data_IF_852576709735
#
_entry.id   IF_852576709735
#
_cell.length_a   1.000
_cell.length_b   1.000
_cell.length_c   1.000
_cell.angle_alpha   90.00
_cell.angle_beta   90.00
_cell.angle_gamma   90.00
#
_symmetry.space_group_name_H-M   'P 1'
#
loop_
_entity.id
_entity.type
_entity.pdbx_description
1 polymer ?
#
# COMPACT_ATOMS: atom_id res chain seq x y z
N UNK A 1 8.29 -34.71 -35.70
CA UNK A 1 7.43 -32.88 -36.07
C UNK A 1 7.59 -32.60 -34.71
N UNK A 2 8.90 -32.03 -33.70
CA UNK A 2 8.73 -31.65 -32.69
C UNK A 2 7.88 -30.10 -32.28
N UNK A 3 6.59 -30.08 -31.89
CA UNK A 3 6.26 -28.80 -31.29
C UNK A 3 6.88 -28.10 -30.55
N UNK A 4 6.87 -27.10 -30.81
CA UNK A 4 7.68 -25.97 -30.13
C UNK A 4 5.95 -25.36 -29.68
N UNK A 5 5.89 -25.07 -28.20
CA UNK A 5 4.74 -24.15 -28.26
C UNK A 5 4.95 -22.75 -28.19
N UNK A 6 3.92 -22.01 -28.63
CA UNK A 6 4.52 -20.83 -29.16
C UNK A 6 4.02 -20.00 -27.68
N UNK A 7 5.45 -19.15 -27.39
CA UNK A 7 4.98 -18.66 -26.32
C UNK A 7 4.76 -16.70 -26.67
N UNK A 8 3.20 -17.30 -26.62
CA UNK A 8 2.74 -15.18 -26.49
C UNK A 8 2.99 -14.55 -25.22
N UNK A 9 3.84 -14.42 -25.44
CA UNK A 9 3.96 -12.70 -24.73
C UNK A 9 3.16 -11.82 -24.84
N UNK A 10 1.72 -12.02 -23.97
CA UNK A 10 0.93 -10.82 -24.42
C UNK A 10 1.40 -9.18 -23.20
N UNK A 11 1.74 -8.34 -24.38
CA UNK A 11 1.65 -7.43 -23.71
C UNK A 11 1.11 -6.56 -22.69
N UNK A 12 0.90 -6.76 -21.80
CA UNK A 12 -0.04 -5.85 -20.39
C UNK A 12 0.19 -4.43 -20.60
N UNK A 13 -0.93 -4.19 -20.81
CA UNK A 13 -1.41 -3.04 -20.84
C UNK A 13 -0.63 -2.23 -19.12
N UNK A 14 -0.51 -0.93 -19.28
CA UNK A 14 0.22 -0.31 -18.06
C UNK A 14 -1.29 -0.01 -17.39
N UNK A 15 -2.31 -0.63 -16.67
CA UNK A 15 -2.87 -0.20 -16.19
C UNK A 15 -2.24 0.42 -14.95
N UNK A 16 -2.60 1.59 -15.00
CA UNK A 16 -2.39 2.58 -13.63
C UNK A 16 -1.97 2.11 -12.29
N UNK A 17 -0.50 2.33 -11.99
CA UNK A 17 0.12 2.01 -10.62
C UNK A 17 -1.02 3.25 -9.59
N UNK A 18 -1.91 2.80 -8.97
CA UNK A 18 -2.56 3.81 -8.01
C UNK A 18 -1.78 3.80 -6.59
N UNK A 19 -0.69 4.86 -6.53
CA UNK A 19 0.02 5.48 -5.77
C UNK A 19 -0.85 5.89 -4.23
N UNK A 20 -0.67 4.85 -3.12
CA UNK A 20 -1.69 5.38 -1.98
C UNK A 20 -0.42 6.13 -0.83
N UNK A 21 -0.79 6.44 -0.15
CA UNK A 21 0.04 7.16 0.75
C UNK A 21 -0.13 7.36 2.09
N UNK A 22 0.30 6.65 2.97
CA UNK A 22 0.16 6.59 4.71
C UNK A 22 0.07 7.46 5.17
N UNK A 23 -1.27 7.71 6.21
CA UNK A 23 -1.42 9.48 6.69
C UNK A 23 -0.81 8.72 8.19
N UNK A 24 0.67 9.69 8.47
CA UNK A 24 1.25 9.53 9.55
C UNK A 24 0.99 9.91 10.68
N UNK A 25 -0.07 10.79 11.03
CA UNK A 25 -0.33 11.88 11.91
C UNK A 25 -2.03 12.35 10.88
N UNK A 26 -3.11 11.87 12.41
CA UNK A 26 -4.28 11.97 12.30
C UNK A 26 -4.90 12.36 13.72
N UNK A 27 -5.02 13.27 13.85
CA UNK A 27 -6.16 14.26 14.86
C UNK A 27 -6.98 15.09 14.19
N UNK A 28 -7.83 14.23 14.68
CA UNK A 28 -9.62 14.85 13.87
C UNK A 28 -9.91 16.10 15.21
N UNK A 29 -9.12 16.10 16.55
CA UNK A 29 -9.64 16.83 17.49
C UNK A 29 -8.29 16.09 17.87
N UNK A 30 -8.37 16.80 19.46
CA UNK A 30 -7.16 16.88 20.52
C UNK A 30 -8.27 16.20 22.00
N UNK A 31 -8.93 15.32 21.40
CA UNK A 31 -9.48 14.78 22.54
C UNK A 31 -8.67 13.83 23.26
N UNK A 32 -7.75 13.35 22.37
CA UNK A 32 -6.34 12.56 22.58
C UNK A 32 -5.23 12.94 22.28
N UNK A 33 -4.22 13.32 23.03
CA UNK A 33 -2.92 13.99 22.88
C UNK A 33 -1.69 12.86 23.02
N UNK A 34 -2.21 10.99 22.17
CA UNK A 34 -1.39 10.20 22.39
C UNK A 34 -0.27 10.76 20.92
N UNK A 35 1.21 10.41 21.29
CA UNK A 35 1.89 10.49 20.82
C UNK A 35 2.73 11.88 20.64
N UNK A 36 1.84 13.00 21.37
CA UNK A 36 2.54 14.44 21.76
C UNK A 36 3.66 14.70 22.70
N UNK A 37 4.32 15.09 23.03
CA UNK A 37 5.09 15.82 23.63
C UNK A 37 5.44 17.40 23.84
N UNK A 38 4.90 17.75 25.17
CA UNK A 38 5.20 19.29 25.51
C UNK A 38 6.07 19.78 26.06
N UNK A 39 6.78 21.06 25.61
CA UNK A 39 7.24 21.51 26.30
C UNK A 39 7.30 23.26 26.76
N UNK A 40 7.26 23.86 27.62
CA UNK A 40 7.36 25.21 28.54
C UNK A 40 5.71 25.59 28.56
N UNK A 41 4.89 26.51 28.07
CA UNK A 41 4.04 26.98 28.71
C UNK A 41 2.86 25.84 29.67
N UNK A 42 3.19 26.27 30.69
CA UNK A 42 2.75 25.81 32.52
C UNK A 42 2.44 24.29 32.52
N UNK A 43 2.04 23.91 33.79
CA UNK A 43 1.41 22.57 34.28
C UNK A 43 0.57 21.89 33.82
N UNK A 44 -0.63 22.65 33.28
CA UNK A 44 -1.71 22.52 32.97
C UNK A 44 -1.72 21.01 31.67
N UNK A 45 -2.78 21.12 31.49
CA UNK A 45 -3.31 19.84 30.51
C UNK A 45 -3.06 20.87 29.05
N UNK A 46 -2.30 20.33 27.77
CA UNK A 46 -2.22 20.73 26.82
C UNK A 46 -3.16 20.44 25.51
N UNK A 47 -4.01 19.38 25.87
CA UNK A 47 -5.58 20.07 25.22
C UNK A 47 -6.72 19.87 26.57
N UNK A 48 -7.47 21.18 25.96
CA UNK A 48 -8.29 22.19 27.02
C UNK A 48 -9.70 22.13 26.11
N UNK A 49 -10.69 21.04 26.05
CA UNK A 49 -12.07 21.01 25.27
C UNK A 49 -11.40 20.93 24.16
N UNK A 50 -10.95 19.64 23.59
CA UNK A 50 -10.63 19.18 22.52
C UNK A 50 -9.50 19.43 21.74
N UNK A 51 -8.92 20.72 21.95
CA UNK A 51 -7.95 21.73 21.27
C UNK A 51 -6.82 21.83 21.90
N UNK A 52 -5.42 21.62 20.71
CA UNK A 52 -4.29 21.98 21.73
C UNK A 52 -4.05 23.66 22.02
N UNK A 53 -3.97 23.65 23.29
CA UNK A 53 -3.63 24.99 23.49
C UNK A 53 -2.24 25.21 23.77
N UNK A 54 -1.58 26.00 22.91
CA UNK A 54 -0.15 26.40 22.79
C UNK A 54 0.00 27.31 23.63
N UNK A 55 -0.50 28.19 24.04
CA UNK A 55 -0.62 29.58 24.98
C UNK A 55 -1.62 30.32 25.40
N UNK A 56 -1.80 30.97 26.27
CA UNK A 56 -3.39 31.24 26.95
C UNK A 56 -3.08 33.37 26.98
N UNK A 57 -4.25 33.71 26.50
CA UNK A 57 -4.35 35.24 26.50
C UNK A 57 -4.39 35.41 28.18
N UNK A 58 -3.95 36.55 28.30
CA UNK A 58 -3.15 37.08 30.14
C UNK A 58 -2.24 37.05 30.64
N UNK A 59 -1.18 36.60 29.30
CA UNK A 59 -0.11 36.17 30.36
C UNK A 59 1.21 36.49 29.40
N UNK A 60 2.10 36.87 29.82
CA UNK A 60 3.21 37.53 29.18
C UNK A 60 4.28 36.38 29.21
N UNK A 61 5.20 36.37 27.81
CA UNK A 61 6.27 35.48 27.55
C UNK A 61 6.28 34.36 27.78
N UNK A 62 5.45 33.90 27.41
CA UNK A 62 5.02 32.36 27.37
C UNK A 62 5.58 31.88 25.87
N UNK A 63 6.61 30.50 26.21
CA UNK A 63 6.67 29.76 25.22
C UNK A 63 6.08 28.43 25.19
N UNK A 64 5.73 28.00 24.07
CA UNK A 64 5.05 26.33 24.08
C UNK A 64 5.40 25.71 22.75
N UNK A 65 6.14 24.42 23.03
CA UNK A 65 6.45 23.34 21.74
C UNK A 65 5.81 22.14 21.80
N UNK A 66 5.22 21.56 20.85
CA UNK A 66 4.31 19.99 21.05
C UNK A 66 4.71 19.58 19.76
N UNK A 67 5.32 18.68 19.75
CA UNK A 67 6.18 17.76 19.17
C UNK A 67 5.08 16.34 18.74
N UNK A 68 4.84 15.69 17.64
CA UNK A 68 4.74 14.43 17.30
C UNK A 68 5.98 13.64 18.00
N UNK A 69 6.44 13.02 18.69
CA UNK A 69 7.31 11.90 18.72
C UNK A 69 7.99 10.97 17.97
N UNK A 70 7.36 10.69 17.14
CA UNK A 70 8.12 10.23 15.43
C UNK A 70 8.17 10.79 14.28
N UNK A 71 9.35 10.45 14.27
CA UNK A 71 9.92 11.17 12.82
C UNK A 71 8.95 10.86 11.40
N UNK A 72 8.04 11.68 10.81
CA UNK A 72 7.82 11.97 9.63
C UNK A 72 8.45 11.89 8.24
N UNK A 73 8.72 11.26 7.20
CA UNK A 73 9.43 11.60 6.01
C UNK A 73 9.46 13.49 5.64
N UNK A 74 9.81 13.97 4.97
CA UNK A 74 10.07 14.96 4.35
C UNK A 74 10.54 15.34 3.28
N UNK A 75 10.84 14.32 2.40
CA UNK A 75 11.35 14.35 0.88
C UNK A 75 10.11 14.63 -0.28
N UNK A 76 8.43 14.21 0.51
CA UNK A 76 7.85 14.68 -0.24
C UNK A 76 6.80 14.63 1.00
N UNK A 77 5.64 15.85 1.07
CA UNK A 77 4.70 15.61 2.21
C UNK A 77 3.54 16.86 1.97
N UNK A 78 2.47 16.36 2.36
CA UNK A 78 0.99 17.14 2.72
C UNK A 78 0.61 17.27 4.52
N UNK A 79 0.59 18.52 4.77
CA UNK A 79 0.22 18.60 6.52
C UNK A 79 -0.78 19.61 6.30
N UNK A 80 -1.97 19.48 6.99
CA UNK A 80 -3.38 20.19 6.78
C UNK A 80 -3.76 20.10 8.63
N UNK A 81 -3.75 21.65 8.86
CA UNK A 81 -4.22 21.68 10.37
C UNK A 81 -4.85 22.84 10.52
N UNK A 82 -5.70 22.82 11.72
CA UNK A 82 -6.94 23.87 11.47
C UNK A 82 -6.81 24.72 12.50
N UNK A 83 -6.30 25.73 12.82
CA UNK A 83 -6.07 26.78 14.01
C UNK A 83 -6.55 28.34 14.24
N UNK A 84 -6.36 28.49 15.58
CA UNK A 84 -6.87 29.82 15.37
C UNK A 84 -5.90 30.88 16.44
N UNK A 85 -5.77 32.09 16.39
CA UNK A 85 -5.26 33.43 17.51
C UNK A 85 -6.54 33.95 17.52
N UNK A 86 -6.58 33.99 19.00
CA UNK A 86 -7.97 35.06 19.83
C UNK A 86 -7.51 35.61 20.65
N UNK A 87 -8.01 36.96 20.92
CA UNK A 87 -7.54 37.71 22.12
C UNK A 87 -9.01 38.82 22.57
N UNK A 88 -8.90 39.25 23.62
CA UNK A 88 -9.44 40.55 24.00
C UNK A 88 -9.33 41.61 23.63
N UNK A 89 -8.20 42.10 22.73
CA UNK A 89 -7.72 43.20 22.86
C UNK A 89 -7.72 43.94 21.84
N UNK A 90 -7.59 43.20 20.57
CA UNK A 90 -7.50 43.88 19.22
C UNK A 90 -5.39 44.56 19.50
N UNK A 91 -5.00 43.49 20.53
CA UNK A 91 -3.45 43.60 20.38
C UNK A 91 -3.00 41.90 20.35
N UNK A 92 -3.81 40.75 19.43
CA UNK A 92 -3.02 40.02 19.91
C UNK A 92 -2.00 39.90 19.20
N UNK A 93 -0.91 39.06 20.32
CA UNK A 93 0.45 38.42 20.00
C UNK A 93 0.93 37.42 20.48
N UNK A 94 1.93 36.72 20.41
CA UNK A 94 2.97 37.02 18.78
C UNK A 94 1.94 35.91 17.68
N UNK A 95 2.23 34.85 18.02
CA UNK A 95 1.77 33.93 17.33
C UNK A 95 2.45 32.10 17.09
N UNK A 96 2.34 31.71 15.88
CA UNK A 96 2.74 30.09 16.22
C UNK A 96 3.32 30.06 14.58
N UNK A 97 4.21 28.37 15.24
CA UNK A 97 4.67 27.97 13.85
C UNK A 97 4.43 26.71 13.28
N UNK A 98 4.05 26.37 12.30
CA UNK A 98 4.27 24.66 12.06
C UNK A 98 5.87 24.57 11.97
N UNK A 99 6.26 23.85 12.69
CA UNK A 99 8.10 23.24 12.43
C UNK A 99 8.24 21.91 12.21
N UNK A 100 8.87 21.91 11.84
CA UNK A 100 10.10 20.42 11.16
C UNK A 100 11.58 20.49 12.11
N UNK A 101 11.99 19.60 12.42
CA UNK A 101 13.45 19.80 13.47
C UNK A 101 13.51 18.39 13.78
N UNK A 102 15.25 18.14 13.59
CA UNK A 102 15.89 16.93 13.31
C UNK A 102 16.63 16.94 14.51
N UNK A 103 16.36 17.52 15.55
CA UNK A 103 16.26 17.20 17.10
C UNK A 103 15.79 16.38 18.28
N UNK A 104 15.37 16.44 18.81
CA UNK A 104 15.25 15.87 19.88
C UNK A 104 13.29 16.60 20.36
N UNK A 105 12.15 15.19 21.57
CA UNK A 105 10.97 16.03 21.45
C UNK A 105 11.07 17.66 23.11
N UNK A 106 11.95 17.84 22.93
CA UNK A 106 12.00 18.53 23.96
C UNK A 106 12.78 19.78 23.59
N UNK A 107 13.03 20.18 22.68
CA UNK A 107 13.24 21.35 21.84
C UNK A 107 12.21 22.38 22.28
N UNK A 108 12.57 23.55 22.87
CA UNK A 108 11.73 24.90 22.83
C UNK A 108 12.45 26.44 22.51
N UNK A 109 12.04 26.82 21.74
CA UNK A 109 12.52 28.53 21.46
C UNK A 109 11.87 29.46 22.22
N UNK A 110 12.92 30.58 22.41
CA UNK A 110 12.69 31.83 22.91
C UNK A 110 10.80 32.06 22.76
N UNK A 111 10.42 33.39 23.71
CA UNK A 111 9.17 33.98 23.68
C UNK A 111 9.22 34.79 22.50
N UNK A 112 8.00 35.79 22.71
CA UNK A 112 7.91 37.09 21.78
C UNK A 112 8.18 36.75 20.36
N UNK A 113 8.51 37.38 19.70
CA UNK A 113 9.07 37.13 18.19
C UNK A 113 9.95 36.24 17.57
N UNK A 114 10.24 35.76 18.80
CA UNK A 114 10.79 33.85 18.33
C UNK A 114 9.66 32.81 18.50
N UNK A 115 8.33 33.04 18.39
CA UNK A 115 7.25 32.29 18.53
C UNK A 115 7.07 30.75 18.98
N UNK A 116 8.09 30.87 19.98
CA UNK A 116 8.23 29.44 20.73
C UNK A 116 9.49 28.61 19.89
N UNK A 117 10.03 29.12 18.38
CA UNK A 117 10.47 28.48 17.42
C UNK A 117 12.44 29.23 17.62
N UNK A 118 12.66 30.22 17.96
CA UNK A 118 13.96 31.08 17.62
C UNK A 118 14.98 30.42 18.96
N UNK A 119 15.45 29.60 18.10
CA UNK A 119 16.98 29.06 19.26
C UNK A 119 16.78 27.67 19.00
N UNK A 120 15.32 26.94 18.17
CA UNK A 120 15.73 25.89 17.72
C UNK A 120 16.27 25.42 16.41
N UNK A 121 17.92 25.00 16.91
CA UNK A 121 18.50 25.01 15.45
C UNK A 121 18.40 23.40 14.84
N UNK A 122 18.92 23.75 13.51
CA UNK A 122 18.64 22.56 12.65
C UNK A 122 17.32 22.39 12.29
N UNK A 123 16.29 22.87 12.08
CA UNK A 123 15.13 22.97 12.21
C UNK A 123 14.74 24.03 10.65
N UNK A 124 13.56 24.04 10.58
CA UNK A 124 12.83 24.66 9.33
C UNK A 124 11.39 25.11 9.89
N UNK A 125 10.76 25.98 9.93
CA UNK A 125 9.16 26.65 10.32
C UNK A 125 8.60 27.57 9.42
N UNK A 126 7.27 27.54 9.13
CA UNK A 126 6.17 28.12 8.73
C UNK A 126 5.65 28.65 9.67
N UNK A 127 5.37 29.93 9.63
CA UNK A 127 5.39 31.33 10.70
C UNK A 127 3.94 32.11 10.48
N UNK A 128 2.98 32.26 11.62
CA UNK A 128 1.89 32.71 11.52
C UNK A 128 2.11 34.04 12.62
N UNK A 129 1.84 34.76 11.83
CA UNK A 129 2.60 36.27 13.33
C UNK A 129 1.51 36.96 13.18
N UNK A 130 0.83 37.52 14.54
CA UNK A 130 -0.27 38.32 14.81
C UNK A 130 0.37 39.80 14.72
N UNK A 131 1.50 39.82 15.25
CA UNK A 131 2.49 41.16 15.50
C UNK A 131 3.56 41.67 14.82
N UNK A 132 3.78 42.67 13.86
CA UNK A 132 4.54 43.40 13.78
C UNK A 132 5.31 44.48 14.83
N UNK A 133 6.57 44.98 15.11
CA UNK A 133 6.71 45.97 16.02
C UNK A 133 6.42 47.09 15.77
N UNK A 134 5.88 47.36 14.64
CA UNK A 134 4.90 49.07 14.38
C UNK A 134 3.93 48.76 13.80
N UNK A 135 3.04 47.34 14.23
CA UNK A 135 2.15 47.47 13.44
C UNK A 135 1.11 45.56 14.05
N UNK A 136 0.06 46.27 14.68
CA UNK A 136 -0.92 44.75 14.49
C UNK A 136 -1.66 43.96 13.48
N UNK A 137 -1.01 42.86 12.84
CA UNK A 137 -1.67 42.58 11.56
C UNK A 137 -0.94 41.42 11.34
N UNK A 138 -1.49 40.58 10.21
CA UNK A 138 -1.18 39.32 9.87
C UNK A 138 -0.18 39.29 8.60
N UNK A 139 1.18 38.71 9.85
CA UNK A 139 1.89 38.36 8.77
C UNK A 139 2.68 36.77 8.70
N UNK A 140 3.32 36.76 7.39
CA UNK A 140 3.74 35.24 7.24
C UNK A 140 5.47 35.45 6.90
N UNK A 141 6.08 34.21 7.28
CA UNK A 141 7.39 33.90 7.04
C UNK A 141 8.01 32.58 6.97
N UNK A 142 8.73 32.45 6.43
CA UNK A 142 9.81 30.65 6.48
C UNK A 142 10.58 31.20 7.32
N UNK A 143 11.33 30.29 8.50
CA UNK A 143 12.42 30.39 9.15
C UNK A 143 12.80 29.38 8.70
N UNK A 144 14.56 29.52 9.05
CA UNK A 144 15.30 28.77 8.70
C UNK A 144 16.38 28.52 10.32
N UNK A 145 16.83 27.53 10.52
CA UNK A 145 18.18 26.84 11.15
C UNK A 145 17.89 27.80 12.47
N UNK A 146 16.77 27.70 13.15
CA UNK A 146 16.36 28.44 14.51
C UNK A 146 16.57 29.85 14.51
N UNK A 147 16.44 30.40 13.62
CA UNK A 147 16.62 32.03 13.32
C UNK A 147 15.67 32.72 13.90
N UNK A 148 15.17 33.68 14.13
CA UNK A 148 14.05 34.55 14.51
C UNK A 148 13.44 34.94 13.82
N UNK A 149 12.11 33.92 13.51
CA UNK A 149 11.26 34.36 12.76
C UNK A 149 11.04 35.76 11.71
N UNK A 150 11.18 35.95 10.28
CA UNK A 150 11.38 36.74 9.78
C UNK A 150 9.44 37.14 9.67
N UNK A 151 9.01 38.65 9.77
CA UNK A 151 8.30 38.80 9.17
C UNK A 151 7.70 40.19 7.92
N UNK A 152 8.40 39.20 6.79
CA UNK A 152 7.93 39.79 5.40
C UNK A 152 6.83 39.67 4.76
N UNK A 153 5.84 38.79 5.14
CA UNK A 153 4.84 39.20 3.59
C UNK A 153 3.83 39.63 5.37
N UNK A 154 2.87 40.26 4.35
CA UNK A 154 1.62 40.49 4.45
C UNK A 154 0.28 39.20 4.05
N UNK A 155 -0.22 38.57 5.34
CA UNK A 155 -1.22 37.74 4.90
C UNK A 155 -2.60 37.95 4.22
N UNK A 156 -2.95 39.43 3.85
CA UNK A 156 -4.39 39.64 3.49
C UNK A 156 -4.43 38.82 2.32
N UNK A 157 -5.94 38.42 1.90
CA UNK A 157 -7.21 38.88 3.02
C UNK A 157 -7.21 38.30 3.78
N UNK A 158 -6.19 37.31 4.63
CA UNK A 158 -6.32 36.87 5.87
C UNK A 158 -5.91 37.66 7.36
N UNK A 159 -7.27 37.82 7.98
CA UNK A 159 -6.74 38.37 9.17
C UNK A 159 -6.99 37.37 10.99
N UNK A 160 -5.44 36.98 11.24
CA UNK A 160 -5.15 36.45 12.17
C UNK A 160 -6.31 36.73 13.43
N UNK A 161 -6.23 38.23 13.42
CA UNK A 161 -6.93 39.14 14.28
C UNK A 161 -8.36 38.61 14.93
N UNK A 162 -9.19 38.22 13.71
CA UNK A 162 -10.47 37.89 13.12
C UNK A 162 -11.31 37.17 14.06
N UNK A 163 -10.57 36.44 14.90
CA UNK A 163 -11.05 34.84 15.82
C UNK A 163 -11.45 33.89 14.75
N UNK A 164 -11.40 33.69 14.14
CA UNK A 164 -12.04 33.04 12.93
C UNK A 164 -10.60 31.63 13.37
N UNK A 165 -11.39 30.62 12.55
CA UNK A 165 -10.62 29.29 12.77
C UNK A 165 -10.00 29.35 11.31
N UNK A 166 -8.75 29.40 11.08
CA UNK A 166 -7.82 29.37 9.95
C UNK A 166 -7.46 28.04 9.46
N UNK A 167 -7.87 27.01 8.41
CA UNK A 167 -6.86 25.78 7.89
C UNK A 167 -5.97 26.28 6.93
N UNK A 168 -4.86 25.83 7.58
CA UNK A 168 -3.38 25.93 7.33
C UNK A 168 -3.15 24.68 5.97
N UNK A 169 -2.87 24.88 4.83
CA UNK A 169 -1.81 23.37 4.66
C UNK A 169 -0.72 23.54 3.89
N UNK A 170 0.15 23.19 4.09
CA UNK A 170 1.67 23.11 3.94
C UNK A 170 2.32 22.40 3.18
N UNK A 171 2.53 21.97 1.75
CA UNK A 171 3.12 21.19 1.11
C UNK A 171 4.20 20.93 0.74
N UNK A 172 5.42 20.21 0.52
CA UNK A 172 6.35 19.78 -0.24
C UNK A 172 6.77 19.05 -0.78
N UNK A 173 7.16 19.40 -2.60
CA UNK A 173 7.10 18.58 -3.30
C UNK A 173 8.00 17.49 -3.87
N UNK A 174 9.32 17.83 -2.77
CA UNK A 174 10.67 17.75 -3.06
C UNK A 174 11.21 18.82 -3.45
N UNK A 175 10.66 20.00 -3.72
CA UNK A 175 11.87 21.59 -4.30
C UNK A 175 11.50 22.65 -3.64
N UNK A 176 9.81 22.63 -3.60
CA UNK A 176 9.12 23.54 -3.27
C UNK A 176 8.23 23.58 -2.23
N UNK A 177 8.68 24.39 -0.86
CA UNK A 177 7.51 24.02 -0.03
C UNK A 177 6.76 25.53 -0.11
N UNK A 178 5.30 25.13 -0.57
CA UNK A 178 3.96 25.77 -0.78
C UNK A 178 3.19 25.69 0.29
N UNK A 179 2.83 27.18 0.52
CA UNK A 179 1.50 27.47 2.24
C UNK A 179 0.43 27.66 1.62
N UNK A 180 -0.70 27.54 2.38
CA UNK A 180 -1.93 27.78 1.85
C UNK A 180 -2.76 27.94 2.99
N UNK A 181 -3.73 28.91 3.29
CA UNK A 181 -3.90 29.53 4.37
C UNK A 181 -5.33 29.98 3.98
N UNK A 182 -6.76 29.35 4.65
CA UNK A 182 -8.15 30.01 4.07
C UNK A 182 -8.51 30.10 5.39
N UNK A 183 -9.34 31.16 5.86
CA UNK A 183 -10.01 31.47 6.46
C UNK A 183 -11.63 30.69 6.25
N UNK A 184 -12.09 29.76 7.34
CA UNK A 184 -12.97 28.93 7.60
C UNK A 184 -14.21 29.37 7.30
N UNK A 185 -14.14 30.26 8.11
CA UNK A 185 -15.79 31.06 8.14
C UNK A 185 -16.22 31.85 6.76
N UNK A 186 -14.99 32.30 6.07
CA UNK A 186 -14.98 33.19 4.79
C UNK A 186 -14.13 32.41 4.19
N UNK A 187 -14.79 31.86 3.12
CA UNK A 187 -13.79 30.49 2.36
C UNK A 187 -12.98 31.33 1.16
N UNK A 188 -13.80 32.59 1.01
CA UNK A 188 -13.05 33.06 -0.31
C UNK A 188 -11.72 34.00 0.25
N UNK A 189 -11.49 34.12 0.99
CA UNK A 189 -10.01 34.52 1.53
C UNK A 189 -9.19 33.00 1.70
N UNK A 190 -8.42 33.92 1.01
CA UNK A 190 -7.11 32.67 0.94
C UNK A 190 -5.86 33.58 0.72
N UNK A 191 -4.49 33.08 1.49
CA UNK A 191 -3.52 33.42 1.60
C UNK A 191 -2.23 32.08 0.79
N UNK A 192 -1.73 32.83 0.12
CA UNK A 192 -0.74 31.53 -0.59
C UNK A 192 1.34 32.07 -0.54
N UNK A 193 1.86 31.50 0.08
CA UNK A 193 3.47 31.23 -0.05
C UNK A 193 3.86 30.35 -0.53
N UNK A 194 5.27 30.58 -1.08
CA UNK A 194 6.08 29.21 -1.61
C UNK A 194 7.94 29.86 -1.04
N UNK A 195 8.61 29.02 -0.68
CA UNK A 195 10.14 29.16 -1.13
C UNK A 195 10.51 27.62 -1.97
N UNK A 196 11.56 28.06 -2.72
CA UNK A 196 12.44 27.05 -3.63
C UNK A 196 13.24 26.33 -1.89
N UNK A 197 13.69 25.40 -1.48
CA UNK A 197 14.32 24.83 -0.39
C UNK A 197 14.43 23.08 -0.87
N UNK A 198 15.47 22.58 -0.25
CA UNK A 198 15.84 21.01 -0.25
C UNK A 198 15.94 21.19 0.82
N UNK A 199 14.61 20.51 1.85
CA UNK A 199 14.96 20.58 3.17
C UNK A 199 15.43 19.18 3.79
N UNK A 200 15.56 17.98 2.93
CA UNK A 200 16.27 17.02 3.31
C UNK A 200 17.65 17.56 3.47
N UNK A 201 18.11 18.76 2.90
CA UNK A 201 19.53 18.71 2.93
C UNK A 201 19.87 19.57 3.73
N UNK A 202 19.08 20.51 4.19
CA UNK A 202 18.58 21.23 5.43
C UNK A 202 18.81 21.01 6.75
N UNK A 203 17.98 19.78 6.65
CA UNK A 203 17.51 19.16 8.09
C UNK A 203 18.41 18.39 7.99
N UNK A 204 19.60 17.94 6.94
CA UNK A 204 20.51 16.69 7.29
C UNK A 204 20.00 14.96 7.50
N UNK A 205 18.41 15.10 7.04
CA UNK A 205 17.75 14.19 7.22
C UNK A 205 16.56 13.49 5.99
N UNK A 206 16.32 12.21 5.57
CA UNK A 206 14.99 12.22 5.12
C UNK A 206 13.57 11.93 5.68
N UNK A 207 13.41 12.33 7.15
CA UNK A 207 12.71 12.60 8.25
C UNK A 207 13.24 12.63 9.41
N UNK A 208 12.10 13.81 10.29
CA UNK A 208 12.12 14.35 11.06
C UNK A 208 10.97 14.79 12.05
N UNK A 209 11.29 15.23 12.90
CA UNK A 209 9.92 15.37 13.97
C UNK A 209 9.44 17.00 13.63
N UNK A 210 7.75 16.68 13.85
CA UNK A 210 7.31 18.34 13.53
C UNK A 210 5.88 18.36 14.51
N UNK A 211 5.66 19.91 14.60
CA UNK A 211 4.93 19.84 15.72
C UNK A 211 5.06 21.65 15.51
N UNK A 212 4.45 22.21 16.21
CA UNK A 212 3.51 23.66 16.89
C UNK A 212 4.62 24.58 17.53
N UNK A 213 5.19 25.33 17.13
CA UNK A 213 5.58 26.05 18.69
C UNK A 213 4.48 27.23 18.94
N UNK A 214 4.83 28.07 19.64
CA UNK A 214 3.89 29.53 20.11
C UNK A 214 4.44 29.95 20.64
N UNK A 215 4.05 31.71 21.18
CA UNK A 215 4.18 32.83 22.22
C UNK A 215 3.48 33.60 22.10
N UNK A 216 4.00 34.14 23.41
CA UNK A 216 3.23 35.75 23.85
C UNK A 216 4.94 36.62 24.51
N UNK A 217 4.61 37.32 24.26
CA UNK A 217 5.05 38.45 24.47
C UNK A 217 4.73 39.40 24.99
N UNK A 218 5.20 40.92 25.11
CA UNK A 218 4.74 41.76 26.15
C UNK A 218 3.05 41.95 25.93
N UNK A 219 2.76 41.60 24.81
CA UNK A 219 1.36 41.53 24.19
C UNK A 219 0.92 40.15 24.04
N UNK A 220 -0.19 39.69 24.13
CA UNK A 220 -0.68 38.71 23.82
C UNK A 220 -1.75 37.69 24.03
N UNK A 221 -1.82 36.73 23.28
CA UNK A 221 -3.28 35.77 22.74
C UNK A 221 -3.28 34.42 22.98
N UNK A 222 -4.16 33.90 23.14
CA UNK A 222 -4.59 32.14 22.61
C UNK A 222 -4.27 31.81 21.74
N UNK A 223 -3.13 31.06 21.32
CA UNK A 223 -2.82 30.16 19.90
C UNK A 223 -3.67 28.99 20.36
N UNK A 224 -4.52 27.93 19.38
CA UNK A 224 -4.81 26.82 19.42
C UNK A 224 -4.39 26.46 18.28
N UNK A 225 -4.99 24.96 17.94
CA UNK A 225 -5.09 24.08 16.91
C UNK A 225 -5.91 23.21 17.39
N UNK A 226 -6.97 23.03 16.32
CA UNK A 226 -8.13 22.44 16.49
C UNK A 226 -8.28 20.57 15.96
N UNK A 227 -7.39 20.79 14.61
CA UNK A 227 -7.18 19.60 14.18
C UNK A 227 -5.90 19.58 13.62
N UNK A 228 -5.48 18.60 12.97
CA UNK A 228 -3.75 18.16 12.80
C UNK A 228 -3.77 16.74 11.61
N UNK A 229 -3.21 16.92 10.73
CA UNK A 229 -2.59 15.77 9.34
C UNK A 229 -1.92 15.54 8.59
N UNK A 230 -1.12 14.62 8.52
CA UNK A 230 0.19 14.78 7.89
C UNK A 230 0.32 13.34 7.12
N UNK A 231 0.71 13.69 5.40
CA UNK A 231 0.90 12.52 4.83
C UNK A 231 2.06 13.00 4.22
N UNK A 232 3.22 12.10 4.48
CA UNK A 232 4.36 12.26 3.52
C UNK A 232 5.15 11.17 3.17
N UNK A 233 6.28 11.10 2.58
CA UNK A 233 6.81 9.89 1.76
C UNK A 233 6.08 10.42 0.37
N UNK A 234 7.10 9.41 -0.72
CA UNK A 234 6.62 9.25 -1.95
C UNK A 234 6.47 7.34 -2.11
N UNK A 235 5.41 7.26 -2.95
CA UNK A 235 5.35 5.60 -3.26
C UNK A 235 6.31 5.05 -3.94
N UNK A 236 6.19 3.69 -3.81
CA UNK A 236 7.54 2.91 -4.23
C UNK A 236 7.05 3.07 -6.34
N UNK A 237 7.99 2.93 -7.22
CA UNK A 237 7.43 3.31 -8.46
C UNK A 237 8.27 1.72 -9.34
N UNK A 238 7.44 1.46 -10.22
CA UNK A 238 7.71 0.35 -10.88
C UNK A 238 8.49 0.12 -11.94
N UNK A 239 9.90 -0.24 -11.93
CA UNK A 239 11.00 -0.37 -12.54
C UNK A 239 10.96 -1.73 -13.56
N UNK A 240 10.64 -2.78 -12.76
CA UNK A 240 9.97 -3.98 -13.93
C UNK A 240 8.53 -4.25 -13.44
N UNK A 241 7.49 -4.40 -14.29
CA UNK A 241 6.38 -4.74 -14.21
C UNK A 241 7.03 -5.96 -13.99
N UNK A 242 5.37 -6.70 -13.59
CA UNK A 242 5.00 -7.95 -12.72
C UNK A 242 4.81 -8.72 -14.07
N UNK A 243 5.40 -9.84 -13.80
CA UNK A 243 5.63 -11.03 -14.78
C UNK A 243 5.59 -12.73 -14.05
N UNK A 244 5.49 -13.48 -15.01
CA UNK A 244 5.03 -14.78 -14.27
C UNK A 244 5.66 -15.74 -15.28
N UNK A 245 6.17 -17.06 -15.21
CA UNK A 245 6.58 -17.85 -16.17
C UNK A 245 6.43 -19.19 -15.55
N UNK A 246 6.03 -19.94 -16.11
CA UNK A 246 6.06 -21.21 -16.03
C UNK A 246 6.95 -22.10 -15.27
N UNK A 247 7.30 -22.76 -14.20
CA UNK A 247 8.12 -22.89 -13.36
C UNK A 247 8.59 -24.54 -13.76
N UNK A 248 9.64 -24.56 -14.34
CA UNK A 248 10.64 -25.71 -14.89
C UNK A 248 9.91 -27.02 -13.84
N UNK A 249 9.37 -28.26 -14.49
CA UNK A 249 8.72 -29.10 -13.96
C UNK A 249 7.59 -29.42 -13.17
N UNK A 250 6.78 -28.08 -13.23
CA UNK A 250 5.43 -28.20 -12.38
C UNK A 250 4.52 -27.69 -13.40
N UNK A 251 3.19 -28.72 -13.75
CA UNK A 251 1.92 -27.95 -14.37
C UNK A 251 0.94 -27.10 -13.75
N UNK A 252 1.73 -26.66 -12.27
CA UNK A 252 0.54 -25.82 -11.20
C UNK A 252 1.31 -24.94 -10.79
N UNK A 253 2.23 -24.40 -11.32
CA UNK A 253 3.37 -23.47 -10.45
C UNK A 253 3.77 -22.47 -11.77
N UNK A 254 4.05 -21.25 -11.26
CA UNK A 254 4.81 -20.03 -11.54
C UNK A 254 5.45 -19.35 -10.99
N UNK A 255 6.88 -18.79 -11.17
CA UNK A 255 7.68 -18.08 -11.32
C UNK A 255 7.49 -16.51 -11.28
N UNK A 256 6.97 -15.92 -10.34
CA UNK A 256 6.94 -14.54 -10.75
C UNK A 256 8.02 -13.73 -9.88
N UNK A 257 8.19 -12.76 -10.93
CA UNK A 257 8.64 -11.60 -10.74
C UNK A 257 8.07 -10.16 -10.45
N UNK A 258 8.86 -8.98 -10.05
CA UNK A 258 7.87 -7.54 -10.29
C UNK A 258 9.72 -7.03 -9.62
N UNK A 259 9.80 -5.83 -9.60
CA UNK A 259 10.68 -4.65 -9.24
C UNK A 259 10.26 -3.99 -9.31
N UNK A 260 10.26 -2.78 -8.37
CA UNK A 260 9.84 -1.13 -8.05
C UNK A 260 11.45 -0.49 -6.73
N UNK A 261 11.24 0.37 -7.12
CA UNK A 261 12.55 1.83 -6.94
C UNK A 261 11.89 2.30 -6.02
N UNK A 262 12.65 2.33 -4.65
CA UNK A 262 11.89 2.95 -3.52
C UNK A 262 12.60 4.38 -3.70
N UNK A 263 11.92 5.49 -3.88
CA UNK A 263 12.39 7.13 -3.97
C UNK A 263 12.96 7.77 -2.86
N UNK A 264 12.41 6.77 -1.65
CA UNK A 264 12.97 7.57 0.01
C UNK A 264 13.79 6.77 0.22
N UNK A 265 14.35 5.65 0.01
CA UNK A 265 15.11 4.81 0.70
C UNK A 265 15.87 3.70 -0.24
N UNK A 266 16.08 2.75 0.05
CA UNK A 266 16.51 1.77 -0.81
C UNK A 266 15.82 0.49 -1.08
N UNK A 267 16.07 -0.10 -2.59
CA UNK A 267 14.60 -1.18 -2.98
C UNK A 267 14.27 -2.13 -1.97
N UNK A 268 15.79 -2.08 -0.58
CA UNK A 268 15.81 -3.27 0.14
C UNK A 268 14.66 -3.01 1.65
N UNK A 269 14.59 -2.04 1.71
CA UNK A 269 13.58 -1.47 2.38
C UNK A 269 11.73 -1.55 2.19
N UNK A 270 11.44 -2.16 0.54
CA UNK A 270 10.50 -2.57 0.35
C UNK A 270 10.06 -4.18 0.40
N UNK A 271 8.50 -4.04 1.30
CA UNK A 271 7.76 -5.16 1.01
C UNK A 271 7.21 -5.43 -0.13
N UNK A 272 7.33 -6.54 -0.43
CA UNK A 272 6.30 -7.16 -1.57
C UNK A 272 5.90 -7.87 -1.40
N UNK A 273 4.20 -7.97 -1.50
CA UNK A 273 3.02 -9.02 -0.98
C UNK A 273 2.54 -9.29 -2.59
N UNK A 274 2.10 -9.98 -2.85
CA UNK A 274 1.42 -10.66 -4.22
C UNK A 274 -0.24 -11.41 -3.05
N UNK A 275 -1.12 -10.98 -4.45
CA UNK A 275 -2.28 -11.34 -4.15
C UNK A 275 -3.28 -11.60 -5.22
N UNK A 276 -4.41 -12.21 -5.34
CA UNK A 276 -5.09 -12.89 -6.19
C UNK A 276 -6.56 -11.51 -6.18
N UNK A 277 -6.26 -10.73 -7.77
CA UNK A 277 -7.52 -9.67 -8.06
C UNK A 277 -9.09 -10.55 -8.64
N UNK A 278 -8.57 -11.91 -9.39
CA UNK A 278 -9.21 -12.44 -10.66
C UNK A 278 -8.87 -13.94 -10.89
N UNK A 279 -9.19 -14.91 -10.05
CA UNK A 279 -9.54 -16.17 -10.39
C UNK A 279 -10.57 -16.86 -11.34
N UNK A 280 -10.71 -18.00 -11.65
CA UNK A 280 -11.66 -19.11 -12.05
C UNK A 280 -13.06 -19.35 -11.47
N UNK A 281 -13.85 -19.88 -11.65
CA UNK A 281 -14.98 -20.26 -10.71
C UNK A 281 -14.74 -21.27 -10.07
N UNK A 282 -14.91 -21.42 -8.76
CA UNK A 282 -14.39 -22.37 -7.34
C UNK A 282 -13.49 -22.99 -8.11
N UNK A 283 -12.38 -21.62 -8.20
CA UNK A 283 -11.01 -22.29 -7.60
C UNK A 283 -10.73 -21.60 -6.33
N UNK A 284 -9.86 -22.49 -5.95
CA UNK A 284 -9.15 -22.26 -4.41
C UNK A 284 -8.35 -20.76 -5.01
N UNK A 285 -8.40 -20.20 -3.64
CA UNK A 285 -7.20 -18.97 -4.09
C UNK A 285 -5.58 -19.51 -4.13
N UNK A 286 -4.92 -19.19 -5.06
CA UNK A 286 -3.22 -19.57 -5.41
C UNK A 286 -2.76 -19.14 -3.93
N UNK A 287 -1.71 -20.21 -3.99
CA UNK A 287 -0.80 -19.81 -3.24
C UNK A 287 0.75 -19.48 -3.25
N UNK A 288 1.55 -18.28 -2.31
CA UNK A 288 2.51 -17.81 -3.03
C UNK A 288 3.51 -18.02 -2.13
N UNK A 289 4.80 -18.32 -2.36
CA UNK A 289 6.14 -18.63 -1.83
C UNK A 289 7.45 -17.73 -2.56
N UNK A 290 8.57 -17.02 -1.95
CA UNK A 290 7.73 -16.34 -0.55
C UNK A 290 6.77 -14.99 -0.75
N UNK A 291 6.37 -14.92 0.48
CA UNK A 291 4.93 -13.80 0.41
C UNK A 291 5.30 -12.74 1.73
N UNK A 292 4.97 -11.48 1.62
CA UNK A 292 4.97 -10.47 2.39
C UNK A 292 6.49 -9.95 3.07
N UNK A 293 7.48 -10.19 2.34
CA UNK A 293 8.97 -9.40 2.41
C UNK A 293 9.88 -8.64 0.85
N UNK A 294 10.74 -8.53 1.48
CA UNK A 294 11.51 -8.38 0.55
C UNK A 294 11.74 -9.26 -1.07
N UNK A 295 12.19 -10.54 -0.47
CA UNK A 295 12.10 -11.61 -1.20
C UNK A 295 11.21 -11.96 -2.08
N UNK A 296 10.40 -11.39 -1.68
CA UNK A 296 8.78 -11.85 -2.57
C UNK A 296 8.99 -11.10 -3.80
N UNK A 297 9.60 -10.04 -4.55
CA UNK A 297 9.70 -9.34 -5.43
C UNK A 297 9.97 -10.90 -6.45
N UNK A 298 10.61 -11.75 -6.13
CA UNK A 298 10.49 -13.12 -6.73
C UNK A 298 9.95 -13.97 -5.72
N UNK A 299 8.82 -15.06 -6.58
CA UNK A 299 7.86 -15.50 -5.72
C UNK A 299 7.19 -16.74 -6.48
N UNK A 300 7.40 -17.85 -6.04
CA UNK A 300 6.33 -18.94 -7.20
C UNK A 300 4.73 -18.88 -6.19
N UNK A 301 4.37 -18.47 -7.44
CA UNK A 301 2.37 -19.05 -6.81
C UNK A 301 1.78 -20.51 -7.53
N UNK A 302 1.37 -21.17 -6.84
CA UNK A 302 1.11 -22.06 -7.02
C UNK A 302 -1.04 -22.36 -7.29
N UNK A 303 -1.33 -23.25 -7.78
CA UNK A 303 -2.95 -22.78 -8.62
C UNK A 303 -3.46 -24.07 -8.04
N UNK A 304 -4.54 -24.13 -7.84
CA UNK A 304 -5.46 -25.58 -7.27
C UNK A 304 -6.09 -26.11 -9.01
N UNK A 305 -6.57 -24.65 -9.88
CA UNK A 305 -7.50 -24.87 -10.64
C UNK A 305 -6.69 -24.64 -12.22
N UNK A 306 -6.99 -25.26 -13.22
CA UNK A 306 -6.71 -24.18 -14.87
C UNK A 306 -7.42 -23.30 -15.12
N UNK A 307 -6.88 -22.39 -15.72
CA UNK A 307 -7.89 -21.21 -16.18
C UNK A 307 -7.29 -19.70 -15.68
N UNK A 308 -7.70 -18.61 -16.48
CA UNK A 308 -7.07 -17.33 -16.36
C UNK A 308 -7.27 -16.66 -14.86
N UNK A 309 -6.09 -16.06 -14.17
CA UNK A 309 -5.80 -15.49 -13.23
C UNK A 309 -5.35 -13.97 -12.95
N UNK A 310 -5.38 -13.12 -12.60
CA UNK A 310 -4.86 -12.03 -12.63
C UNK A 310 -4.57 -12.20 -11.12
N UNK A 311 -3.49 -11.78 -11.05
CA UNK A 311 -2.48 -11.76 -9.66
C UNK A 311 -1.56 -9.71 -9.93
N UNK A 312 -1.47 -9.57 -8.32
CA UNK A 312 -1.11 -8.34 -7.78
C UNK A 312 -0.03 -8.55 -6.91
N UNK A 313 0.78 -7.83 -7.37
CA UNK A 313 2.22 -7.28 -6.29
C UNK A 313 1.99 -5.85 -6.08
N UNK A 314 1.89 -5.52 -4.89
CA UNK A 314 2.02 -4.25 -4.04
C UNK A 314 3.10 -4.25 -3.41
N UNK A 315 4.25 -3.00 -3.97
CA UNK A 315 5.32 -2.97 -2.92
C UNK A 315 4.99 -1.70 -1.96
N UNK A 316 5.48 -2.15 -0.75
CA UNK A 316 5.28 -1.26 0.03
C UNK A 316 6.78 -0.32 1.02
N UNK A 317 6.98 0.71 1.01
CA UNK A 317 8.04 1.26 1.82
C UNK A 317 7.50 1.37 3.13
N UNK A 318 9.10 1.58 4.32
CA UNK A 318 8.60 1.83 5.24
C UNK A 318 7.92 2.72 5.65
N UNK A 319 7.76 3.85 5.47
CA UNK A 319 6.30 4.85 5.58
C UNK A 319 4.89 4.50 5.21
N UNK A 320 4.82 2.90 4.77
CA UNK A 320 3.73 2.56 4.69
C UNK A 320 2.76 3.22 2.93
N UNK A 321 3.74 3.85 2.75
CA UNK A 321 3.29 4.02 0.93
C UNK A 321 3.43 2.81 0.18
N UNK A 322 2.66 2.87 -0.89
CA UNK A 322 2.53 1.85 -1.53
C UNK A 322 1.92 1.93 -3.40
N UNK A 323 2.55 1.15 -3.97
CA UNK A 323 2.12 1.47 -5.54
C UNK A 323 2.05 -0.28 -5.64
N UNK A 324 1.51 -0.92 -6.91
CA UNK A 324 1.32 -1.94 -7.42
C UNK A 324 1.45 -2.09 -8.93
N UNK A 325 1.81 -3.33 -9.34
CA UNK A 325 1.61 -4.02 -10.99
C UNK A 325 0.85 -4.97 -10.45
N UNK A 326 0.43 -5.99 -12.13
CA UNK A 326 -0.56 -6.49 -12.39
C UNK A 326 0.17 -7.56 -13.02
N UNK A 327 -0.19 -8.86 -13.37
CA UNK A 327 0.03 -9.71 -14.40
C UNK A 327 -0.96 -11.14 -14.08
N UNK A 328 -1.02 -11.05 -15.38
CA UNK A 328 -2.06 -12.37 -16.42
C UNK A 328 -1.42 -13.58 -16.25
N UNK A 329 -2.26 -14.68 -15.81
CA UNK A 329 -1.56 -15.85 -16.31
C UNK A 329 -3.07 -16.92 -16.32
N UNK A 330 -2.51 -17.75 -17.30
CA UNK A 330 -3.37 -18.47 -17.88
C UNK A 330 -2.65 -19.86 -17.49
N UNK A 331 -3.27 -20.74 -16.70
CA UNK A 331 -3.05 -22.22 -16.52
C UNK A 331 -3.61 -22.83 -17.15
N UNK A 332 -3.14 -23.96 -18.02
CA UNK A 332 -3.35 -24.80 -19.10
C UNK A 332 -3.57 -25.83 -18.30
N UNK A 333 -4.88 -26.64 -18.83
CA UNK A 333 -4.56 -27.85 -18.57
C UNK A 333 -3.92 -29.05 -19.23
N UNK A 334 -2.97 -29.78 -18.26
CA UNK A 334 -2.29 -30.75 -19.00
C UNK A 334 -2.59 -32.24 -18.52
N UNK A 335 -2.76 -32.76 -19.76
CA UNK A 335 -2.80 -34.73 -19.29
C UNK A 335 -1.99 -35.34 -18.55
N UNK A 336 -2.73 -36.18 -17.12
CA UNK A 336 -1.72 -36.67 -16.27
C UNK A 336 -2.00 -37.61 -15.64
N UNK A 337 -3.56 -38.43 -16.21
CA UNK A 337 -4.11 -40.04 -15.91
C UNK A 337 -5.25 -39.72 -16.56
N UNK A 338 -5.21 -41.33 -17.02
CA UNK A 338 -6.67 -42.01 -17.67
C UNK A 338 -7.21 -42.97 -16.82
N UNK A 339 -8.75 -42.75 -16.73
CA UNK A 339 -9.42 -43.29 -16.07
C UNK A 339 -10.31 -43.92 -16.27
N UNK A 340 -10.69 -45.33 -15.97
CA UNK A 340 -11.54 -46.27 -17.30
C UNK A 340 -12.56 -46.60 -15.80
N UNK A 341 -13.87 -46.96 -16.85
CA UNK A 341 -15.51 -47.40 -15.57
C UNK A 341 -15.43 -48.13 -16.41
N UNK A 342 -16.59 -49.42 -15.85
CA UNK A 342 -16.56 -49.90 -14.66
C UNK A 342 -15.16 -50.34 -14.15
N UNK A 343 -15.06 -50.45 -12.99
CA UNK A 343 -13.99 -51.04 -12.27
C UNK A 343 -13.85 -52.88 -11.34
N UNK A 344 -13.37 -53.70 -11.32
CA UNK A 344 -13.66 -55.08 -10.81
C UNK A 344 -15.32 -55.51 -11.30
N UNK A 345 -15.45 -55.39 -12.52
CA UNK A 345 -16.39 -56.37 -12.88
C UNK A 345 -16.37 -58.08 -12.46
N UNK A 346 -17.66 -58.69 -12.50
CA UNK A 346 -17.93 -60.26 -12.94
C UNK A 346 -18.54 -60.11 -14.06
N UNK A 347 -18.34 -60.56 -15.03
CA UNK A 347 -19.05 -60.55 -16.41
C UNK A 347 -19.48 -61.66 -17.07
N UNK A 348 -20.61 -62.08 -17.00
CA UNK A 348 -21.53 -63.14 -17.65
C UNK A 348 -20.46 -63.84 -19.25
N UNK A 349 -20.51 -65.21 -19.07
CA UNK A 349 -20.06 -65.50 -20.44
C UNK A 349 -21.06 -65.32 -21.51
N UNK A 350 -20.12 -64.93 -22.65
CA UNK A 350 -20.72 -63.98 -24.11
C UNK A 350 -21.47 -63.14 -23.47
N UNK A 351 -21.24 -62.11 -22.16
CA UNK A 351 -22.18 -60.92 -22.29
C UNK A 351 -21.23 -59.94 -22.63
N UNK A 352 -22.17 -59.19 -22.99
CA UNK A 352 -21.50 -57.52 -23.14
C UNK A 352 -20.87 -56.73 -22.32
N UNK A 353 -20.06 -56.02 -21.60
CA UNK A 353 -19.76 -54.80 -21.11
C UNK A 353 -19.33 -53.44 -21.83
N UNK A 354 -19.90 -52.09 -21.52
CA UNK A 354 -19.49 -50.56 -21.72
C UNK A 354 -18.67 -50.31 -21.45
N UNK A 355 -17.19 -50.57 -21.42
CA UNK A 355 -16.32 -49.80 -21.12
C UNK A 355 -15.90 -48.31 -21.32
N UNK A 356 -15.59 -46.96 -20.85
CA UNK A 356 -15.61 -46.03 -20.67
C UNK A 356 -14.35 -45.65 -20.16
N UNK A 357 -13.70 -44.21 -20.45
CA UNK A 357 -12.14 -43.63 -20.01
C UNK A 357 -12.16 -41.87 -20.28
N UNK A 358 -11.95 -41.63 -19.64
CA UNK A 358 -11.66 -40.14 -19.51
C UNK A 358 -9.94 -39.70 -18.69
N UNK A 359 -9.61 -39.07 -19.96
CA UNK A 359 -8.37 -38.25 -19.21
C UNK A 359 -8.20 -37.18 -18.19
N UNK A 360 -7.30 -36.99 -17.16
CA UNK A 360 -7.57 -36.09 -16.18
C UNK A 360 -6.67 -35.50 -16.22
N UNK A 361 -6.83 -33.72 -15.69
CA UNK A 361 -5.89 -33.04 -15.94
C UNK A 361 -4.90 -33.08 -14.56
N UNK A 362 -3.75 -32.27 -14.54
CA UNK A 362 -3.10 -32.02 -13.00
C UNK A 362 -3.56 -31.96 -12.03
N UNK A 363 -5.31 -31.49 -11.69
CA UNK A 363 -5.78 -31.25 -11.02
C UNK A 363 -6.82 -32.50 -10.50
N UNK A 364 -6.62 -33.39 -11.05
CA UNK A 364 -7.84 -34.74 -11.23
C UNK A 364 -8.88 -34.34 -11.92
N UNK A 365 -9.49 -33.30 -12.61
CA UNK A 365 -10.38 -33.13 -13.46
C UNK A 365 -10.48 -33.27 -14.81
N UNK A 366 -11.51 -33.87 -15.05
CA UNK A 366 -11.60 -34.07 -16.52
C UNK A 366 -10.98 -33.00 -17.24
N UNK A 367 -10.23 -33.63 -18.72
CA UNK A 367 -10.02 -32.32 -19.44
C UNK A 367 -11.24 -31.48 -20.31
N UNK A 368 -11.48 -30.54 -20.27
CA UNK A 368 -12.49 -30.23 -21.54
C UNK A 368 -12.85 -30.94 -22.74
N UNK A 369 -11.42 -31.07 -23.44
CA UNK A 369 -11.48 -31.94 -24.39
C UNK A 369 -10.79 -33.53 -24.31
N UNK A 370 -11.66 -34.51 -24.47
CA UNK A 370 -10.66 -35.57 -24.21
C UNK A 370 -10.33 -36.07 -25.75
N UNK A 371 -8.48 -36.16 -25.48
CA UNK A 371 -7.94 -37.04 -26.50
C UNK A 371 -8.90 -38.10 -27.21
N UNK A 372 -8.31 -38.72 -28.51
CA UNK A 372 -8.69 -40.00 -28.79
C UNK A 372 -8.09 -41.14 -27.87
N UNK A 373 -9.14 -41.65 -27.62
CA UNK A 373 -9.15 -43.13 -27.16
C UNK A 373 -9.14 -44.28 -27.47
N UNK A 374 -8.15 -44.88 -26.94
CA UNK A 374 -8.23 -46.02 -27.92
C UNK A 374 -8.36 -47.77 -26.81
N UNK A 375 -9.20 -47.91 -26.72
CA UNK A 375 -9.41 -49.41 -26.02
C UNK A 375 -8.83 -50.91 -26.22
N UNK A 376 -8.18 -51.86 -25.81
CA UNK A 376 -7.72 -52.83 -26.25
C UNK A 376 -7.63 -53.77 -24.72
N UNK A 377 -7.93 -55.03 -25.52
CA UNK A 377 -7.47 -56.52 -24.22
C UNK A 377 -6.32 -56.81 -24.08
N UNK A 378 -5.86 -55.94 -22.82
CA UNK A 378 -4.19 -56.07 -22.60
C UNK A 378 -3.89 -58.17 -21.91
N UNK A 379 -4.74 -58.41 -22.09
CA UNK A 379 -4.68 -59.87 -21.16
C UNK A 379 -6.04 -60.70 -21.19
N UNK A 380 -5.62 -62.20 -21.27
CA UNK A 380 -7.19 -62.90 -21.26
C UNK A 380 -8.00 -62.84 -22.77
N UNK A 381 -9.35 -63.53 -22.74
CA UNK A 381 -9.71 -63.56 -23.83
C UNK A 381 -10.95 -62.41 -24.29
N UNK A 382 -11.61 -62.27 -24.89
CA UNK A 382 -12.66 -61.68 -25.71
C UNK A 382 -12.37 -60.73 -26.77
N UNK A 383 -13.06 -60.04 -27.00
CA UNK A 383 -12.84 -58.68 -28.10
C UNK A 383 -13.15 -57.60 -27.23
N UNK A 384 -12.51 -56.54 -28.08
CA UNK A 384 -13.16 -55.40 -27.67
C UNK A 384 -13.65 -53.94 -28.92
N UNK A 385 -13.94 -53.04 -28.78
CA UNK A 385 -13.99 -52.26 -29.88
C UNK A 385 -13.49 -51.36 -29.56
N UNK A 386 -12.28 -50.96 -30.28
CA UNK A 386 -11.49 -50.01 -30.25
C UNK A 386 -11.57 -48.52 -29.59
N UNK A 387 -13.26 -48.32 -30.62
CA UNK A 387 -13.14 -46.89 -30.22
C UNK A 387 -14.58 -46.76 -28.99
N UNK A 388 -15.53 -47.64 -28.85
CA UNK A 388 -16.37 -47.49 -28.17
C UNK A 388 -16.26 -48.50 -26.99
N UNK A 389 -15.61 -49.41 -26.84
CA UNK A 389 -14.69 -49.48 -25.27
C UNK A 389 -16.31 -50.75 -25.11
N UNK A 390 -16.77 -51.49 -25.93
CA UNK A 390 -17.94 -52.36 -26.14
C UNK A 390 -17.01 -53.36 -25.84
N UNK A 391 -16.75 -53.84 -24.62
CA UNK A 391 -16.14 -55.47 -24.79
C UNK A 391 -17.37 -56.63 -24.69
N UNK A 392 -16.92 -57.72 -25.00
CA UNK A 392 -17.38 -59.23 -25.38
C UNK A 392 -16.46 -60.12 -24.75
N UNK A 393 -17.42 -60.80 -23.50
CA UNK A 393 -16.82 -61.66 -22.84
C UNK A 393 -16.35 -62.91 -23.89
N UNK A 394 -15.27 -63.75 -23.36
CA UNK A 394 -15.43 -64.90 -23.94
C UNK A 394 -16.36 -66.47 -23.62
N UNK A 395 -16.70 -67.11 -23.92
CA UNK A 395 -17.31 -68.33 -23.43
C UNK A 395 -16.46 -69.43 -22.59
N UNK A 396 -15.56 -68.52 -22.03
CA UNK A 396 -14.55 -69.65 -21.32
C UNK A 396 -14.58 -68.54 -19.69
N UNK A 397 -14.10 -69.11 -18.58
CA UNK A 397 -13.98 -68.38 -17.45
C UNK A 397 -12.51 -67.99 -17.43
N UNK A 398 -12.24 -66.95 -16.72
CA UNK A 398 -10.57 -66.60 -16.35
C UNK A 398 -11.30 -65.12 -16.17
N UNK A 399 -9.68 -64.58 -16.16
CA UNK A 399 -9.78 -63.14 -15.75
C UNK A 399 -8.97 -62.04 -16.92
N UNK A 400 -9.80 -61.05 -16.66
CA UNK A 400 -9.21 -60.43 -18.13
C UNK A 400 -8.76 -58.59 -17.46
N UNK A 401 -7.71 -58.23 -18.56
CA UNK A 401 -7.80 -57.30 -18.15
C UNK A 401 -7.72 -55.88 -19.18
N UNK A 402 -8.89 -54.80 -19.35
CA UNK A 402 -8.74 -54.32 -20.68
C UNK A 402 -7.95 -52.75 -20.03
N UNK A 403 -7.78 -52.80 -21.25
CA UNK A 403 -6.42 -50.73 -21.06
C UNK A 403 -7.42 -50.08 -22.11
N UNK A 404 -6.89 -49.05 -21.95
CA UNK A 404 -7.37 -47.39 -22.50
C UNK A 404 -6.06 -46.89 -22.67
N UNK A 405 -6.04 -46.43 -24.10
CA UNK A 405 -4.53 -45.18 -23.90
C UNK A 405 -5.24 -44.53 -24.64
N UNK A 406 -4.58 -43.07 -24.72
CA UNK A 406 -4.87 -41.73 -25.20
C UNK A 406 -3.25 -41.00 -24.56
N UNK A 407 -2.94 -40.82 -25.88
CA UNK A 407 -1.37 -40.43 -25.82
C UNK A 407 -0.64 -40.98 -25.38
N UNK A 408 0.31 -41.14 -24.16
CA UNK A 408 1.26 -41.55 -23.41
C UNK A 408 0.69 -42.14 -22.36
N UNK A 409 -0.47 -41.86 -22.24
CA UNK A 409 -1.17 -42.21 -20.76
C UNK A 409 -1.87 -43.65 -21.02
N UNK A 410 -2.03 -44.35 -20.12
CA UNK A 410 -2.33 -45.84 -20.09
C UNK A 410 -3.36 -45.82 -18.92
N UNK A 411 -4.54 -46.36 -19.08
CA UNK A 411 -5.27 -46.86 -17.74
C UNK A 411 -5.98 -48.51 -17.94
N UNK A 412 -5.83 -49.07 -17.04
CA UNK A 412 -6.50 -50.83 -17.34
C UNK A 412 -7.19 -51.35 -15.84
N UNK A 413 -7.85 -52.25 -16.39
CA UNK A 413 -9.16 -52.52 -15.17
C UNK A 413 -9.32 -53.99 -15.82
N UNK A 414 -9.15 -54.71 -14.09
CA UNK A 414 -9.98 -55.88 -14.29
C UNK A 414 -10.87 -56.44 -14.17
N UNK A 415 -10.84 -57.64 -14.56
CA UNK A 415 -12.64 -58.02 -14.28
C UNK A 415 -12.34 -58.98 -14.45
N UNK A 416 -13.74 -60.24 -13.74
CA UNK A 416 -13.28 -61.85 -14.05
C UNK A 416 -14.67 -62.06 -15.31
N UNK A 417 -14.59 -63.15 -16.04
CA UNK A 417 -15.19 -63.85 -17.14
C UNK A 417 -15.92 -65.22 -15.80
N UNK A 418 -16.85 -65.14 -15.44
CA UNK A 418 -17.38 -66.35 -14.67
C UNK A 418 -19.13 -66.21 -15.36
N UNK A 419 -19.62 -68.16 -15.03
CA UNK A 419 -20.71 -68.24 -15.65
C UNK A 419 -21.72 -68.09 -14.13
#
# INVERSE_FOLDING_TARGET
MSRQPVRSIVAVDQLEARRMFATQISFTDFSSTAGLFSNGFGSGPISISNRLRLTDAGQQNQARSVWFGTAVPITQFRTDFTFRISGNSGQEADGLTFTMQAGDTTALGGDGNNLGYGGINNSEAVTFNAFNLTNFGSRFGFASDGATPPIPDDMSPIDLHSGHQMKGTVRYDGTTLSVFVTDSTDRSQLFTASQTIDLPTALGANSVIVGFTAATGLFWSTQEVFSWSYTGGRAPTVTTAAAGVATSGSDKSFDLSALFANPDGTESDLTYTWTTDRKPSGAPNPTFSPNGSNASKASTVTFGKDGGYTLRVTATNSAGDSSFSRVTINVAQVATALRMTPHAQTIALGATLDYNATVRDQFGHNLRTQPAIVFSVQSGGGTIDSTSGLYTAPNAKGHVVIAATADDLTGTVGATVNG
#
